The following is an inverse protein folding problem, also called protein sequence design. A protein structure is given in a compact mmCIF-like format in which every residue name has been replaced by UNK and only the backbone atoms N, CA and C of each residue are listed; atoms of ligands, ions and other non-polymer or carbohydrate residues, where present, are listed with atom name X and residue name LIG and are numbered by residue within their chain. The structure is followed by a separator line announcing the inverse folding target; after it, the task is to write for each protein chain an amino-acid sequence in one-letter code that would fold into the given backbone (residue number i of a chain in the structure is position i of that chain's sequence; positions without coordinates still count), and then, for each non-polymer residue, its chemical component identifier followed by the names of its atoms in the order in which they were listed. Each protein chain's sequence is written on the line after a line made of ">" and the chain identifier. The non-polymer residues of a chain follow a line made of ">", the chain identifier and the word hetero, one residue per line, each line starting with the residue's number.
data_IF_000604066390
#
_entry.id   IF_000604066390
#
_cell.length_a   1.000
_cell.length_b   1.000
_cell.length_c   1.000
_cell.angle_alpha   90.00
_cell.angle_beta   90.00
_cell.angle_gamma   90.00
#
_symmetry.space_group_name_H-M   'P 1'
#
loop_
_entity.id
_entity.type
_entity.pdbx_description
1 polymer ?
#
# COMPACT_ATOMS: atom_id res chain seq x y z
N UNK A 1 47.86 -39.88 -52.55
CA UNK A 1 47.40 -39.01 -53.32
C UNK A 1 46.53 -38.44 -52.77
N UNK A 2 46.17 -37.24 -52.71
CA UNK A 2 46.44 -35.80 -52.02
C UNK A 2 45.02 -35.41 -51.51
N UNK A 3 44.88 -35.60 -50.30
CA UNK A 3 43.59 -34.94 -50.06
C UNK A 3 44.03 -33.62 -48.60
N UNK A 4 43.84 -32.54 -49.20
CA UNK A 4 43.59 -31.06 -48.22
C UNK A 4 42.82 -30.90 -47.57
N UNK A 5 43.07 -30.36 -46.20
CA UNK A 5 42.20 -30.40 -45.09
C UNK A 5 42.24 -28.64 -45.43
N UNK A 6 41.00 -28.14 -45.86
CA UNK A 6 40.87 -26.83 -45.89
C UNK A 6 40.22 -26.53 -44.02
N UNK A 7 41.09 -25.51 -43.63
CA UNK A 7 40.61 -25.15 -42.25
C UNK A 7 39.75 -24.35 -42.51
N UNK A 8 38.62 -23.97 -42.01
CA UNK A 8 37.47 -22.92 -42.18
C UNK A 8 37.21 -22.28 -40.66
N UNK A 9 38.25 -20.71 -40.46
CA UNK A 9 38.31 -20.21 -39.23
C UNK A 9 36.86 -19.39 -39.32
N UNK A 10 36.02 -19.69 -38.15
CA UNK A 10 34.69 -19.23 -37.81
C UNK A 10 35.26 -17.85 -37.35
N UNK A 11 35.05 -16.99 -37.70
CA UNK A 11 34.72 -15.74 -37.04
C UNK A 11 33.85 -15.44 -36.41
N UNK A 12 33.74 -15.58 -34.70
CA UNK A 12 32.58 -15.01 -34.26
C UNK A 12 32.65 -13.35 -34.15
N UNK A 13 32.16 -12.78 -34.66
CA UNK A 13 32.09 -11.31 -34.05
C UNK A 13 30.83 -10.84 -33.26
N UNK A 14 31.55 -10.73 -32.24
CA UNK A 14 30.58 -10.29 -31.39
C UNK A 14 30.61 -9.02 -31.20
N UNK A 15 29.30 -8.82 -32.25
CA UNK A 15 28.64 -7.32 -31.97
C UNK A 15 28.04 -6.74 -30.72
N UNK A 16 28.94 -6.32 -30.10
CA UNK A 16 28.65 -5.44 -28.61
C UNK A 16 27.39 -4.32 -29.37
N UNK A 17 26.22 -4.66 -29.71
CA UNK A 17 25.85 -4.04 -29.83
C UNK A 17 25.42 -2.98 -28.28
N UNK A 18 25.90 -1.49 -29.14
CA UNK A 18 25.34 -0.45 -28.02
C UNK A 18 23.85 -0.21 -28.43
N UNK A 19 23.14 -0.94 -27.16
CA UNK A 19 21.42 -0.85 -26.94
C UNK A 19 21.91 0.32 -26.56
N UNK A 20 21.70 1.67 -27.58
CA UNK A 20 21.26 3.18 -27.13
C UNK A 20 19.54 3.15 -26.26
N UNK A 21 19.80 2.92 -24.92
CA UNK A 21 18.51 3.05 -24.42
C UNK A 21 17.05 4.17 -24.80
N UNK A 22 16.47 3.67 -25.68
CA UNK A 22 15.59 4.34 -26.82
C UNK A 22 14.94 5.23 -25.35
N UNK A 23 15.01 6.20 -25.46
CA UNK A 23 13.89 7.30 -24.09
C UNK A 23 12.48 7.09 -25.01
N UNK A 24 11.83 6.11 -24.27
CA UNK A 24 10.24 6.06 -24.35
C UNK A 24 9.22 7.78 -24.12
N UNK A 25 10.16 8.30 -24.82
CA UNK A 25 9.17 10.03 -24.94
C UNK A 25 7.13 9.88 -24.62
N UNK A 26 6.56 9.73 -24.27
CA UNK A 26 5.32 9.53 -24.28
C UNK A 26 4.74 11.04 -23.97
N UNK A 27 3.93 11.43 -25.07
CA UNK A 27 3.37 12.46 -24.80
C UNK A 27 2.19 13.33 -24.16
N UNK A 28 1.52 11.92 -23.50
CA UNK A 28 0.48 11.75 -23.01
C UNK A 28 0.37 11.06 -21.45
N UNK A 29 0.17 10.80 -20.54
CA UNK A 29 -0.27 9.74 -19.30
C UNK A 29 -0.96 8.65 -20.09
N UNK A 30 -1.70 9.19 -21.27
CA UNK A 30 -2.88 7.60 -21.92
C UNK A 30 -2.05 6.34 -22.51
N UNK A 31 -0.72 7.68 -22.98
CA UNK A 31 0.00 6.49 -23.42
C UNK A 31 1.28 5.77 -22.99
N UNK A 32 0.96 5.94 -21.78
CA UNK A 32 1.79 4.74 -20.29
C UNK A 32 1.09 3.29 -20.80
N UNK A 33 2.39 2.04 -20.92
CA UNK A 33 1.94 1.12 -20.82
C UNK A 33 0.94 0.61 -19.68
N UNK A 34 -0.02 -0.37 -19.85
CA UNK A 34 -0.60 -0.61 -18.35
C UNK A 34 -0.69 -1.94 -18.81
N UNK A 35 -0.10 -2.45 -17.14
CA UNK A 35 0.37 -3.82 -16.83
C UNK A 35 -0.61 -3.87 -16.44
N UNK A 36 -1.17 -5.81 -17.04
CA UNK A 36 -2.53 -6.64 -17.22
C UNK A 36 -2.11 -7.54 -15.77
N UNK A 37 -1.09 -7.89 -15.93
CA UNK A 37 -0.60 -9.12 -14.39
C UNK A 37 -1.25 -8.44 -13.43
N UNK A 38 -0.84 -8.83 -12.41
CA UNK A 38 -1.08 -8.86 -11.32
C UNK A 38 -0.17 -8.02 -10.30
N UNK A 39 -0.41 -7.50 -10.03
CA UNK A 39 0.54 -5.87 -9.55
C UNK A 39 1.44 -6.19 -7.56
N UNK A 40 2.51 -7.03 -7.93
CA UNK A 40 3.02 -7.61 -7.08
C UNK A 40 4.95 -6.98 -6.94
N UNK A 41 5.22 -6.14 -6.22
CA UNK A 41 6.46 -5.66 -5.82
C UNK A 41 7.28 -6.23 -5.40
N UNK A 42 7.20 -7.34 -4.62
CA UNK A 42 7.88 -8.51 -4.37
C UNK A 42 7.36 -9.54 -3.60
N UNK A 43 7.89 -10.53 -4.21
CA UNK A 43 7.98 -11.93 -4.27
C UNK A 43 8.96 -12.86 -3.44
N UNK A 44 8.77 -13.13 -2.27
CA UNK A 44 10.00 -13.75 -1.60
C UNK A 44 9.38 -15.86 -1.81
N UNK A 45 10.68 -16.00 -2.31
CA UNK A 45 11.23 -17.64 -1.43
C UNK A 45 12.02 -17.71 -0.55
N UNK A 46 12.87 -18.75 0.09
CA UNK A 46 13.79 -19.41 -0.12
C UNK A 46 15.47 -19.16 -0.67
N UNK A 47 14.71 -19.72 -1.91
CA UNK A 47 15.81 -19.53 -2.34
C UNK A 47 16.65 -18.17 -3.48
N UNK A 48 15.03 -17.24 -3.52
CA UNK A 48 15.45 -15.98 -4.15
C UNK A 48 14.09 -15.04 -3.34
N UNK A 49 14.57 -13.68 -4.23
CA UNK A 49 13.60 -13.05 -3.75
C UNK A 49 13.18 -12.19 -5.27
N UNK A 50 11.81 -11.80 -5.53
CA UNK A 50 11.71 -11.69 -6.90
C UNK A 50 11.45 -10.20 -6.60
N UNK A 51 11.70 -9.40 -7.51
CA UNK A 51 11.43 -8.02 -7.26
C UNK A 51 10.81 -7.16 -8.54
N UNK A 52 9.95 -6.52 -8.84
CA UNK A 52 8.62 -6.18 -9.65
C UNK A 52 8.26 -4.76 -9.55
N UNK A 53 8.78 -4.18 -10.29
CA UNK A 53 8.18 -2.49 -10.18
C UNK A 53 7.96 -1.69 -11.62
N UNK A 54 6.11 -1.42 -11.69
CA UNK A 54 6.43 -0.61 -12.44
C UNK A 54 6.66 1.13 -12.99
N UNK A 55 7.51 1.31 -13.82
CA UNK A 55 7.94 2.56 -13.62
C UNK A 55 8.50 3.02 -15.59
N UNK A 56 7.39 3.28 -16.10
CA UNK A 56 7.39 3.19 -17.45
C UNK A 56 8.59 4.33 -17.67
N UNK A 57 9.03 5.72 -17.06
CA UNK A 57 9.89 6.60 -18.06
C UNK A 57 11.11 6.61 -17.01
N UNK A 58 11.33 5.53 -16.48
CA UNK A 58 12.37 5.18 -15.83
C UNK A 58 13.53 4.69 -17.00
N UNK A 59 14.80 5.65 -16.63
CA UNK A 59 15.98 5.12 -17.38
C UNK A 59 16.85 4.21 -16.48
N UNK A 60 16.80 4.56 -15.14
CA UNK A 60 17.30 2.81 -14.61
C UNK A 60 16.52 2.40 -13.32
N UNK A 61 16.24 1.38 -12.95
CA UNK A 61 15.77 1.35 -11.70
C UNK A 61 16.80 0.09 -11.17
N UNK A 62 16.54 0.36 -9.69
CA UNK A 62 17.68 -0.46 -8.50
C UNK A 62 16.73 -0.75 -7.41
N UNK A 63 16.84 -2.21 -6.81
CA UNK A 63 16.61 -2.23 -5.50
C UNK A 63 17.91 -2.50 -4.82
N UNK A 64 17.61 -1.59 -3.84
CA UNK A 64 18.68 -1.17 -2.21
C UNK A 64 18.44 -2.26 -0.85
N UNK A 65 19.15 -3.17 -0.91
CA UNK A 65 19.19 -4.35 0.39
C UNK A 65 19.46 -3.28 1.39
N UNK A 66 19.20 -3.41 2.55
CA UNK A 66 19.05 -2.75 4.33
C UNK A 66 19.48 -4.08 5.49
N UNK A 67 20.05 -4.58 6.20
CA UNK A 67 19.69 -4.90 7.14
C UNK A 67 18.46 -4.61 7.79
N UNK A 68 18.35 -3.07 8.23
CA UNK A 68 17.83 -2.07 9.31
C UNK A 68 16.75 -1.68 8.59
N UNK A 69 15.47 -1.42 9.24
CA UNK A 69 14.18 -0.70 8.81
C UNK A 69 14.38 0.42 8.34
N UNK A 70 15.49 1.56 8.92
CA UNK A 70 15.81 2.46 9.00
C UNK A 70 16.98 3.00 9.34
N UNK A 71 18.12 4.05 8.44
CA UNK A 71 19.21 4.21 9.19
C UNK A 71 20.08 2.93 8.35
N UNK A 72 21.29 3.09 8.86
CA UNK A 72 22.28 1.87 8.47
C UNK A 72 22.90 1.93 6.66
N UNK A 73 23.97 1.82 6.64
CA UNK A 73 24.27 1.11 5.03
C UNK A 73 23.51 0.51 3.92
N UNK A 74 23.65 0.80 2.89
CA UNK A 74 23.31 -0.16 1.92
C UNK A 74 24.49 -1.30 2.30
N UNK A 75 23.33 -2.70 2.07
CA UNK A 75 23.96 -3.70 1.81
C UNK A 75 24.50 -4.76 0.59
N UNK A 76 23.78 -4.53 0.07
CA UNK A 76 24.00 -4.77 -1.47
C UNK A 76 22.66 -3.76 -2.54
N UNK A 77 23.30 -3.47 -3.54
CA UNK A 77 22.32 -3.07 -4.51
C UNK A 77 22.28 -3.93 -5.83
N UNK A 78 21.13 -3.84 -6.93
CA UNK A 78 20.78 -5.18 -7.60
C UNK A 78 20.43 -4.25 -8.99
N UNK A 79 20.92 -3.55 -10.00
CA UNK A 79 20.02 -3.30 -10.94
C UNK A 79 19.17 -3.98 -11.61
N UNK A 80 17.83 -3.15 -11.90
CA UNK A 80 17.00 -4.14 -12.50
C UNK A 80 16.72 -3.90 -14.09
N UNK A 81 16.41 -4.70 -14.45
CA UNK A 81 16.38 -5.27 -16.21
C UNK A 81 14.52 -3.90 -16.70
N UNK A 82 14.43 -3.91 -17.56
CA UNK A 82 13.62 -3.51 -18.38
C UNK A 82 12.95 -4.36 -18.59
N UNK A 83 11.17 -4.87 -18.70
CA UNK A 83 10.51 -5.80 -19.02
C UNK A 83 9.56 -5.17 -20.00
N UNK A 84 8.35 -6.17 -20.16
CA UNK A 84 7.10 -5.61 -20.66
C UNK A 84 6.35 -4.78 -20.09
N UNK A 85 5.78 -3.91 -21.04
CA UNK A 85 4.60 -2.95 -19.84
C UNK A 85 4.86 -1.99 -18.80
N UNK A 86 5.86 -1.42 -19.02
CA UNK A 86 6.49 -0.36 -18.40
C UNK A 86 6.77 -0.94 -17.08
N UNK A 87 7.35 -2.29 -16.85
CA UNK A 87 7.59 -3.47 -15.77
C UNK A 87 9.37 -2.93 -16.03
N UNK A 88 9.81 -3.28 -14.83
CA UNK A 88 11.19 -3.50 -14.36
C UNK A 88 11.25 -4.57 -12.97
N UNK A 89 12.10 -5.43 -13.63
CA UNK A 89 12.27 -6.80 -12.95
C UNK A 89 13.83 -7.03 -12.00
N UNK A 90 13.85 -7.58 -11.19
CA UNK A 90 15.50 -8.28 -10.42
C UNK A 90 14.91 -9.61 -10.10
N UNK A 91 15.85 -9.91 -9.30
CA UNK A 91 15.85 -11.14 -8.99
C UNK A 91 17.36 -11.40 -7.72
N UNK A 92 16.88 -11.63 -6.60
CA UNK A 92 18.06 -11.41 -5.39
C UNK A 92 17.92 -13.17 -4.99
N UNK A 93 18.94 -13.40 -5.34
CA UNK A 93 19.48 -14.97 -5.24
C UNK A 93 19.30 -14.96 -3.66
N UNK A 94 19.15 -16.11 -2.74
CA UNK A 94 19.56 -16.71 -1.75
C UNK A 94 18.19 -16.05 -0.41
N UNK A 95 18.43 -16.61 0.99
CA UNK A 95 17.74 -16.42 1.61
C UNK A 95 17.67 -14.85 2.41
N UNK A 96 16.54 -13.77 2.41
CA UNK A 96 16.56 -12.33 2.53
C UNK A 96 15.44 -12.14 3.30
N UNK A 97 14.75 -13.40 3.87
CA UNK A 97 13.60 -12.67 5.00
C UNK A 97 14.38 -12.35 5.87
N UNK A 98 13.83 -11.28 6.76
CA UNK A 98 13.90 -10.43 7.59
C UNK A 98 14.77 -9.28 7.26
N UNK A 99 15.48 -9.00 5.86
CA UNK A 99 16.36 -7.80 5.32
C UNK A 99 14.96 -6.78 4.68
N UNK A 100 15.53 -5.99 4.72
CA UNK A 100 14.50 -4.36 4.24
C UNK A 100 15.19 -4.11 2.87
N UNK A 101 14.16 -3.49 2.20
CA UNK A 101 14.38 -3.24 0.74
C UNK A 101 13.64 -1.82 0.21
N UNK A 102 14.27 -0.89 -0.62
CA UNK A 102 13.63 0.27 -1.35
C UNK A 102 14.33 0.00 -2.82
N UNK A 103 13.50 0.83 -3.62
CA UNK A 103 13.11 0.92 -4.85
C UNK A 103 13.90 2.37 -5.16
N UNK A 104 15.06 2.54 -6.03
CA UNK A 104 15.40 3.71 -6.30
C UNK A 104 15.36 3.69 -8.07
N UNK A 105 14.64 5.10 -8.40
CA UNK A 105 14.26 4.95 -9.96
C UNK A 105 15.11 6.29 -10.53
N UNK A 106 15.54 6.15 -11.83
CA UNK A 106 16.25 7.45 -12.14
C UNK A 106 15.34 7.94 -13.31
N UNK A 107 14.92 9.27 -13.42
CA UNK A 107 14.31 10.14 -13.92
C UNK A 107 15.27 11.41 -14.55
N UNK A 108 15.30 11.16 -15.74
CA UNK A 108 15.95 12.48 -16.32
C UNK A 108 16.97 12.74 -15.96
N UNK A 109 18.01 11.84 -15.59
CA UNK A 109 19.11 11.84 -15.12
C UNK A 109 19.55 11.81 -13.55
N UNK A 110 18.00 11.95 -12.72
CA UNK A 110 18.22 12.27 -11.47
C UNK A 110 17.98 11.57 -11.10
N UNK A 111 18.37 10.58 -9.67
CA UNK A 111 17.77 9.42 -9.07
C UNK A 111 16.74 10.28 -8.09
N UNK A 112 15.47 9.65 -7.59
CA UNK A 112 14.14 10.08 -7.27
C UNK A 112 14.05 9.79 -5.63
N UNK A 113 15.32 8.84 -5.09
CA UNK A 113 15.24 8.71 -3.79
C UNK A 113 14.48 7.38 -3.61
N UNK A 114 14.96 6.76 -2.33
CA UNK A 114 14.38 5.38 -1.93
C UNK A 114 13.07 5.58 -2.00
N UNK A 115 12.36 4.58 -1.73
CA UNK A 115 10.74 3.97 -2.11
C UNK A 115 10.39 2.97 -1.54
N UNK A 116 9.45 2.11 -0.85
CA UNK A 116 9.42 0.89 -0.33
C UNK A 116 8.41 0.76 -1.63
N UNK A 117 8.08 1.45 -2.73
CA UNK A 117 7.47 0.97 -3.57
C UNK A 117 5.84 1.42 -3.47
N UNK A 118 4.90 1.42 -4.40
CA UNK A 118 3.29 1.86 -4.52
C UNK A 118 2.57 0.46 -3.49
N UNK A 119 2.98 -0.80 -3.89
CA UNK A 119 2.13 -1.82 -3.81
C UNK A 119 2.76 -2.78 -2.59
N UNK A 120 3.40 -2.20 -1.69
CA UNK A 120 4.38 -2.58 -0.69
C UNK A 120 3.30 -3.10 0.31
N UNK A 121 3.56 -4.47 0.84
CA UNK A 121 2.73 -5.32 1.97
C UNK A 121 3.50 -5.00 3.13
N UNK A 122 4.57 -5.11 3.72
CA UNK A 122 5.32 -5.22 4.61
C UNK A 122 6.26 -3.90 4.86
N UNK A 123 6.07 -3.36 5.87
CA UNK A 123 7.18 -2.28 6.44
C UNK A 123 7.55 -2.16 7.28
N UNK A 124 9.32 -1.37 7.85
CA UNK A 124 9.64 -1.38 8.86
C UNK A 124 8.98 -0.28 9.30
N UNK A 125 9.64 -0.13 10.60
CA UNK A 125 9.01 1.76 11.60
C UNK A 125 9.23 2.89 10.38
N UNK A 126 8.00 3.54 10.85
CA UNK A 126 8.29 4.76 9.63
C UNK A 126 7.98 4.66 8.42
N UNK A 127 7.34 3.28 7.75
CA UNK A 127 7.29 3.24 6.58
C UNK A 127 8.03 3.22 5.42
N UNK A 128 9.78 3.62 5.64
CA UNK A 128 10.64 3.90 4.47
C UNK A 128 10.96 3.15 3.55
N UNK A 129 10.76 2.01 4.32
CA UNK A 129 11.74 0.72 3.50
C UNK A 129 10.15 -0.56 4.07
N UNK A 130 10.18 -1.08 2.27
CA UNK A 130 9.54 -2.30 2.84
C UNK A 130 10.58 -3.30 3.31
N UNK A 131 9.41 -4.28 3.77
CA UNK A 131 10.59 -5.57 4.21
C UNK A 131 10.09 -7.04 3.57
N UNK A 132 11.31 -7.61 3.51
CA UNK A 132 11.34 -9.09 2.84
C UNK A 132 10.94 -9.98 3.97
N UNK A 133 9.10 -10.32 3.72
CA UNK A 133 8.85 -11.45 4.57
C UNK A 133 7.96 -12.70 3.99
N UNK A 134 7.76 -13.83 4.90
CA UNK A 134 6.89 -14.61 4.02
C UNK A 134 5.36 -14.21 4.80
N UNK A 135 4.43 -14.32 4.09
CA UNK A 135 3.33 -13.25 4.10
C UNK A 135 2.45 -15.10 4.86
N UNK A 136 3.12 -15.74 4.62
CA UNK A 136 2.32 -16.95 5.34
C UNK A 136 2.50 -17.27 6.93
N UNK A 137 3.38 -16.47 6.99
CA UNK A 137 4.17 -16.72 8.51
C UNK A 137 3.39 -15.47 9.49
N UNK A 138 2.48 -14.46 8.78
CA UNK A 138 1.87 -14.05 9.58
C UNK A 138 0.22 -13.82 9.82
N UNK A 139 0.05 -15.46 9.74
CA UNK A 139 -1.22 -15.63 9.78
C UNK A 139 -1.39 -16.51 11.32
N UNK A 140 -2.37 -16.03 12.34
CA UNK A 140 -2.34 -16.38 13.66
C UNK A 140 -3.06 -17.50 13.35
N UNK A 141 -3.12 -18.74 14.42
CA UNK A 141 -3.31 -19.91 14.49
C UNK A 141 -5.05 -19.89 14.43
N UNK A 142 -5.34 -20.91 13.06
CA UNK A 142 -6.86 -21.17 12.69
C UNK A 142 -6.88 -19.85 11.73
N UNK A 143 -6.41 -19.13 11.17
CA UNK A 143 -6.51 -18.29 10.23
C UNK A 143 -7.55 -18.60 9.10
N UNK A 144 -6.80 -20.26 8.42
CA UNK A 144 -7.29 -20.75 7.30
C UNK A 144 -8.72 -21.30 7.17
N UNK A 145 -9.61 -21.33 8.94
CA UNK A 145 -10.85 -21.77 9.12
C UNK A 145 -11.46 -20.89 9.43
N UNK A 146 -10.87 -19.32 9.38
CA UNK A 146 -11.49 -18.04 9.88
C UNK A 146 -13.22 -18.29 9.16
N UNK A 147 -13.79 -17.25 9.46
CA UNK A 147 -15.06 -17.39 9.23
C UNK A 147 -16.30 -15.86 9.61
N UNK A 148 -16.12 -15.26 8.47
CA UNK A 148 -17.23 -13.51 8.60
C UNK A 148 -18.56 -14.41 9.11
N UNK A 149 -19.08 -13.01 9.87
CA UNK A 149 -20.35 -13.55 10.32
C UNK A 149 -21.37 -13.37 9.12
N UNK A 150 -22.57 -14.32 9.24
CA UNK A 150 -23.26 -14.10 8.23
C UNK A 150 -24.16 -12.89 8.22
N UNK A 151 -24.55 -12.52 7.38
CA UNK A 151 -25.60 -11.11 7.33
C UNK A 151 -26.90 -12.03 6.46
N UNK A 152 -27.97 -11.42 6.93
CA UNK A 152 -28.95 -12.23 6.40
C UNK A 152 -30.13 -10.72 5.65
N UNK A 153 -29.49 -9.91 6.18
CA UNK A 153 -30.40 -8.41 5.07
C UNK A 153 -29.35 -7.02 5.29
N UNK A 154 -29.27 -6.37 4.03
CA UNK A 154 -28.35 -5.29 4.83
C UNK A 154 -29.49 -4.34 5.62
N UNK A 155 -30.65 -4.40 6.04
CA UNK A 155 -31.45 -3.60 6.66
C UNK A 155 -30.62 -4.06 8.32
N UNK A 156 -30.28 -5.06 8.60
CA UNK A 156 -29.85 -5.66 9.99
C UNK A 156 -28.50 -4.85 9.92
N UNK A 157 -27.99 -4.04 9.36
CA UNK A 157 -26.60 -3.48 9.69
C UNK A 157 -26.40 -2.13 10.93
N UNK A 158 -25.53 -2.48 11.64
CA UNK A 158 -26.18 -1.06 12.67
C UNK A 158 -24.26 -1.42 13.13
N UNK A 159 -23.83 -0.20 12.30
CA UNK A 159 -22.95 0.03 12.51
C UNK A 159 -21.78 0.89 13.51
N UNK A 160 -21.01 0.92 14.20
CA UNK A 160 -20.60 1.44 15.13
C UNK A 160 -19.03 2.10 14.83
N UNK A 161 -18.41 3.54 14.38
CA UNK A 161 -17.23 4.25 13.96
C UNK A 161 -16.50 4.30 15.02
N UNK A 162 -15.39 4.20 15.04
CA UNK A 162 -14.51 4.04 15.99
C UNK A 162 -12.96 4.27 15.73
N UNK A 163 -12.32 5.07 16.26
CA UNK A 163 -10.51 5.11 16.02
C UNK A 163 -9.56 4.48 16.99
N UNK A 164 -8.95 3.06 16.73
CA UNK A 164 -8.61 2.24 17.50
C UNK A 164 -7.43 2.69 18.64
N UNK A 165 -7.18 3.84 18.61
CA UNK A 165 -6.50 4.47 20.07
C UNK A 165 -7.50 4.71 21.07
N UNK A 166 -8.13 5.52 20.77
CA UNK A 166 -9.32 6.46 21.46
C UNK A 166 -10.17 5.26 22.35
N UNK A 167 -10.92 4.20 21.39
CA UNK A 167 -11.66 3.44 21.78
C UNK A 167 -11.09 2.61 22.80
N UNK A 168 -9.84 2.02 23.25
CA UNK A 168 -9.25 1.70 24.04
C UNK A 168 -8.54 2.19 25.06
N UNK A 169 -8.29 3.42 24.68
CA UNK A 169 -6.74 3.68 25.21
C UNK A 169 -7.10 4.83 27.09
N UNK A 170 -8.49 4.59 27.29
CA UNK A 170 -8.55 5.14 28.95
C UNK A 170 -7.94 3.77 29.63
N UNK A 171 -7.02 4.53 30.60
CA UNK A 171 -6.81 3.08 31.81
C UNK A 171 -7.75 2.90 33.02
N UNK A 172 -8.90 3.12 32.65
CA UNK A 172 -10.09 3.11 33.50
C UNK A 172 -10.75 1.52 33.14
N UNK A 173 -10.68 1.86 31.60
CA UNK A 173 -11.35 0.53 30.62
C UNK A 173 -11.28 -0.97 31.09
N UNK A 174 -9.97 -1.49 31.86
CA UNK A 174 -9.47 -2.40 31.69
C UNK A 174 -8.95 -3.28 30.87
N UNK A 175 -8.48 -2.84 29.97
CA UNK A 175 -7.91 -3.43 28.58
C UNK A 175 -6.50 -3.09 28.62
N UNK A 176 -6.03 -4.35 28.50
CA UNK A 176 -4.11 -4.25 28.85
C UNK A 176 -3.44 -4.44 27.49
N UNK A 177 -4.10 -4.53 26.26
CA UNK A 177 -3.25 -3.02 24.81
C UNK A 177 -3.77 -2.32 24.32
N UNK A 178 -3.77 -1.73 25.65
CA UNK A 178 -4.70 -0.26 24.85
C UNK A 178 -3.90 0.33 23.68
N UNK A 179 -5.31 0.97 22.58
CA UNK A 179 -5.00 1.98 21.92
C UNK A 179 -3.94 0.90 20.88
N UNK A 180 -4.11 -0.42 20.71
CA UNK A 180 -3.50 -1.12 19.95
C UNK A 180 -4.47 -2.33 19.12
N UNK A 181 -4.34 -3.07 17.84
CA UNK A 181 -5.21 -3.89 17.30
C UNK A 181 -5.68 -5.00 18.49
N UNK A 182 -4.69 -5.19 19.71
CA UNK A 182 -5.09 -6.44 20.22
C UNK A 182 -5.94 -6.27 21.23
N UNK A 183 -6.25 -4.89 21.69
CA UNK A 183 -7.23 -4.34 22.28
C UNK A 183 -8.80 -4.69 21.96
N UNK A 184 -8.61 -5.13 20.42
CA UNK A 184 -10.16 -5.63 20.75
C UNK A 184 -10.16 -7.24 20.29
N UNK A 185 -8.94 -7.76 20.74
CA UNK A 185 -9.01 -9.13 20.98
C UNK A 185 -8.96 -9.72 22.32
N UNK A 186 -9.40 -8.48 23.52
CA UNK A 186 -9.67 -9.09 24.62
C UNK A 186 -11.30 -8.87 25.26
N UNK A 187 -11.52 -10.21 25.04
CA UNK A 187 -13.12 -10.25 26.10
C UNK A 187 -13.48 -10.34 27.04
N UNK A 188 -14.29 -9.85 27.47
CA UNK A 188 -14.85 -9.64 28.99
C UNK A 188 -14.34 -8.70 29.85
N UNK A 189 -13.61 -7.74 28.97
CA UNK A 189 -13.16 -6.72 29.94
C UNK A 189 -13.83 -5.40 30.02
N UNK A 190 -13.96 -4.80 31.41
CA UNK A 190 -14.61 -4.02 32.36
C UNK A 190 -13.68 -2.91 33.01
N UNK A 191 -14.50 -1.82 33.32
CA UNK A 191 -14.03 -0.66 34.41
C UNK A 191 -14.35 -1.34 35.47
N UNK A 192 -13.68 -0.72 36.74
CA UNK A 192 -13.56 -1.20 37.92
C UNK A 192 -15.35 -0.98 38.57
N UNK A 193 -16.05 -0.14 38.22
CA UNK A 193 -17.56 -0.30 37.86
C UNK A 193 -17.98 -1.28 37.55
N UNK A 194 -17.57 -2.33 36.85
CA UNK A 194 -18.27 -3.69 36.08
C UNK A 194 -18.72 -3.27 35.08
N UNK A 195 -18.83 -2.09 34.20
CA UNK A 195 -19.45 -1.61 32.99
C UNK A 195 -18.40 -2.24 31.84
N UNK A 196 -18.98 -3.02 31.06
CA UNK A 196 -18.54 -3.34 29.99
C UNK A 196 -17.12 -2.49 28.84
N UNK A 197 -16.53 -3.18 28.76
CA UNK A 197 -15.35 -1.89 27.54
C UNK A 197 -14.92 -3.04 26.49
N UNK A 198 -14.35 -2.49 25.62
CA UNK A 198 -13.85 -3.40 24.50
C UNK A 198 -14.82 -4.15 23.80
N UNK A 199 -14.81 -5.29 23.31
CA UNK A 199 -15.70 -6.15 22.22
C UNK A 199 -16.88 -6.61 23.25
N UNK A 200 -16.77 -6.56 24.88
CA UNK A 200 -17.99 -6.71 25.41
C UNK A 200 -19.05 -5.99 25.17
N UNK A 201 -18.79 -4.12 25.24
CA UNK A 201 -19.47 -3.05 25.21
C UNK A 201 -19.82 -3.32 23.95
N UNK A 202 -18.88 -3.34 23.10
CA UNK A 202 -20.07 -4.07 21.27
C UNK A 202 -21.03 -4.64 21.68
N UNK A 203 -20.47 -5.85 21.79
CA UNK A 203 -21.40 -7.04 22.20
C UNK A 203 -22.88 -6.63 22.74
N UNK A 204 -22.63 -5.69 23.60
CA UNK A 204 -23.87 -5.17 24.50
C UNK A 204 -25.01 -4.00 23.98
N UNK A 205 -24.02 -3.55 23.04
CA UNK A 205 -24.78 -2.34 22.08
C UNK A 205 -25.44 -3.23 20.83
N UNK A 206 -24.94 -4.40 20.77
CA UNK A 206 -25.90 -4.86 19.81
C UNK A 206 -25.59 -4.51 18.02
N UNK A 207 -24.71 -4.10 18.30
CA UNK A 207 -23.84 -3.40 16.63
C UNK A 207 -23.11 -4.86 15.95
N UNK A 208 -23.98 -4.95 14.49
CA UNK A 208 -23.70 -6.02 13.72
C UNK A 208 -21.89 -5.56 13.10
N UNK A 209 -21.68 -4.38 12.82
CA UNK A 209 -20.16 -4.03 12.31
C UNK A 209 -19.50 -2.67 13.13
N UNK A 210 -17.84 -3.19 13.01
CA UNK A 210 -17.31 -1.77 13.80
C UNK A 210 -17.13 -0.67 11.95
N UNK A 211 -16.78 0.16 12.22
CA UNK A 211 -16.52 0.86 11.09
C UNK A 211 -15.02 1.44 11.73
N UNK A 212 -13.77 0.84 11.14
CA UNK A 212 -12.36 1.53 11.69
C UNK A 212 -12.18 2.72 11.25
N UNK A 213 -11.71 3.50 12.17
CA UNK A 213 -10.77 5.00 11.18
C UNK A 213 -9.90 4.34 10.26
N UNK A 214 -9.30 5.00 9.85
CA UNK A 214 -8.02 4.38 8.65
C UNK A 214 -7.01 3.86 9.42
N UNK A 215 -7.13 2.52 8.84
CA UNK A 215 -5.91 1.74 9.44
C UNK A 215 -4.27 0.59 9.02
N UNK A 216 -4.79 1.90 7.40
CA UNK A 216 -3.17 1.39 6.91
C UNK A 216 -2.15 2.50 7.25
N UNK A 217 -1.20 2.16 6.89
CA UNK A 217 0.23 2.80 7.51
C UNK A 217 0.00 4.63 7.37
N UNK A 218 -0.28 5.32 7.88
CA UNK A 218 -0.48 6.65 8.04
C UNK A 218 1.18 7.31 8.19
N UNK A 219 1.25 8.94 7.84
CA UNK A 219 2.57 9.12 8.07
C UNK A 219 3.25 10.50 9.25
N UNK A 220 1.73 10.77 10.04
CA UNK A 220 2.32 11.87 10.70
C UNK A 220 2.14 11.48 12.58
N UNK A 221 2.45 10.07 12.24
CA UNK A 221 2.49 9.44 13.75
C UNK A 221 4.09 9.03 13.48
N UNK A 222 5.20 9.28 14.54
CA UNK A 222 6.57 8.77 15.07
C UNK A 222 6.59 7.68 15.56
N UNK A 223 6.51 6.29 14.83
CA UNK A 223 6.36 4.82 15.45
C UNK A 223 7.42 4.93 16.07
N UNK A 224 8.54 5.26 16.22
CA UNK A 224 9.88 5.22 17.22
C UNK A 224 9.15 5.95 18.31
N UNK A 225 8.22 6.72 18.63
CA UNK A 225 8.45 7.55 19.95
C UNK A 225 6.89 7.42 20.48
N UNK A 226 6.53 6.00 20.73
CA UNK A 226 5.09 6.03 20.92
C UNK A 226 5.05 5.92 22.50
N UNK A 227 6.02 6.19 22.91
CA UNK A 227 5.59 6.43 24.59
C UNK A 227 5.69 8.11 24.38
N UNK A 228 5.24 8.84 23.72
CA UNK A 228 4.70 10.42 23.75
C UNK A 228 3.22 9.75 23.44
N UNK A 229 2.40 11.12 23.58
CA UNK A 229 0.94 10.96 23.39
C UNK A 229 1.19 11.91 21.57
N UNK A 230 0.55 11.02 20.54
CA UNK A 230 0.47 11.12 19.21
C UNK A 230 -1.26 10.74 18.93
N UNK A 231 -1.53 11.81 18.20
CA UNK A 231 -3.07 11.17 17.87
C UNK A 231 -3.23 12.08 16.33
N UNK A 232 -3.64 10.64 15.13
CA UNK A 232 -4.18 11.17 14.04
C UNK A 232 -5.17 10.17 13.64
N UNK A 233 -5.96 10.54 13.25
CA UNK A 233 -7.29 10.07 12.40
C UNK A 233 -6.54 9.21 11.62
N UNK A 234 -5.41 9.17 11.05
CA UNK A 234 -5.07 8.11 9.97
C UNK A 234 -5.43 8.91 8.56
N UNK A 235 -6.10 9.84 8.32
CA UNK A 235 -6.34 10.24 7.08
C UNK A 235 -4.91 10.94 5.89
N UNK A 236 -3.39 10.61 6.34
CA UNK A 236 -3.09 11.31 5.69
C UNK A 236 -1.76 9.81 5.05
N UNK A 237 -2.42 9.22 4.45
CA UNK A 237 -1.71 7.45 3.79
C UNK A 237 -0.56 7.78 2.84
N UNK A 238 0.10 6.53 3.28
CA UNK A 238 1.83 6.47 2.98
C UNK A 238 1.56 5.39 2.50
N UNK A 239 1.44 4.25 3.07
CA UNK A 239 1.12 2.64 2.42
C UNK A 239 0.32 2.18 2.16
N UNK A 240 -0.56 2.07 1.54
CA UNK A 240 -1.78 1.74 1.30
C UNK A 240 -2.03 -0.10 1.80
N UNK A 241 -1.30 -0.90 1.42
CA UNK A 241 -1.47 -1.88 1.63
C UNK A 241 -0.70 -2.71 2.94
N UNK A 242 -0.49 -1.91 4.28
CA UNK A 242 0.47 -2.27 5.13
C UNK A 242 -0.56 -1.40 6.02
N UNK A 243 -0.46 -2.45 7.99
CA UNK A 243 -1.48 -2.02 8.73
C UNK A 243 -0.32 -1.04 9.34
N UNK A 244 -1.27 -0.02 10.25
CA UNK A 244 -0.69 1.20 11.00
C UNK A 244 0.26 0.34 11.88
N UNK A 245 1.69 1.06 12.18
CA UNK A 245 2.88 0.44 12.45
C UNK A 245 2.32 0.76 14.66
N UNK A 246 1.30 2.48 14.51
CA UNK A 246 1.53 2.59 16.00
C UNK A 246 0.83 1.83 16.63
N UNK A 247 -0.36 0.88 15.90
CA UNK A 247 -1.75 -0.03 16.48
C UNK A 247 -0.80 -1.61 16.91
N UNK A 248 0.50 -1.47 16.19
CA UNK A 248 0.94 -2.72 16.82
C UNK A 248 1.37 -2.79 18.02
N UNK A 249 1.74 -4.04 18.69
CA UNK A 249 2.53 -3.48 19.94
C UNK A 249 4.38 -4.14 19.66
N UNK A 250 4.91 -3.87 18.36
CA UNK A 250 6.01 -4.41 18.25
C UNK A 250 6.64 -3.03 16.56
N UNK A 251 6.69 -1.73 16.79
CA UNK A 251 6.24 -1.32 15.27
C UNK A 251 7.65 -1.79 15.04
N UNK A 252 8.70 -2.27 15.40
CA UNK A 252 9.85 -2.45 14.69
C UNK A 252 9.61 -3.90 13.80
N UNK A 253 8.83 -4.18 14.34
CA UNK A 253 8.27 -5.83 13.18
C UNK A 253 7.91 -5.82 12.29
N UNK A 254 7.63 -6.15 11.08
CA UNK A 254 6.85 -5.79 9.98
C UNK A 254 5.70 -6.75 10.44
N UNK A 255 6.38 -8.04 10.70
CA UNK A 255 4.96 -9.05 11.01
C UNK A 255 4.02 -9.08 11.67
N UNK A 256 5.05 -8.07 13.12
CA UNK A 256 3.54 -8.06 14.01
C UNK A 256 2.65 -6.76 14.08
N UNK A 257 2.65 -5.95 13.16
CA UNK A 257 1.43 -5.21 12.80
C UNK A 257 0.57 -5.83 11.92
N UNK A 258 1.05 -6.90 11.11
CA UNK A 258 -0.03 -7.58 9.92
C UNK A 258 -0.54 -8.62 10.55
N UNK A 259 -0.01 -9.64 11.46
CA UNK A 259 -0.32 -10.61 12.34
C UNK A 259 -1.36 -10.21 13.09
N UNK A 260 -1.13 -8.91 14.46
CA UNK A 260 -2.01 -8.30 15.34
C UNK A 260 -3.86 -8.31 14.57
N UNK A 261 -3.63 -7.58 13.49
CA UNK A 261 -4.63 -6.46 12.47
C UNK A 261 -5.69 -8.13 12.41
N UNK A 262 -4.30 -9.23 11.81
CA UNK A 262 -5.76 -10.36 11.62
C UNK A 262 -5.84 -10.92 12.57
N UNK A 263 -5.38 -10.98 13.94
CA UNK A 263 -5.93 -11.60 15.31
C UNK A 263 -7.26 -10.20 15.64
N UNK A 264 -7.53 -9.07 15.34
CA UNK A 264 -8.19 -7.96 15.29
C UNK A 264 -9.64 -8.17 14.72
N UNK A 265 -9.35 -8.74 13.28
CA UNK A 265 -10.01 -9.21 12.47
C UNK A 265 -11.30 -10.61 13.15
N UNK A 266 -9.93 -11.41 12.87
CA UNK A 266 -10.73 -13.15 13.53
C UNK A 266 -11.80 -12.54 15.06
N UNK A 267 -11.00 -11.95 15.94
CA UNK A 267 -11.64 -11.64 16.96
C UNK A 267 -13.21 -11.32 17.32
N UNK A 268 -13.17 -10.22 15.92
CA UNK A 268 -14.14 -9.68 16.14
C UNK A 268 -15.47 -10.34 14.95
N UNK A 269 -15.15 -11.38 14.28
CA UNK A 269 -16.01 -12.30 13.64
C UNK A 269 -16.18 -13.42 14.38
N UNK A 270 -15.56 -13.77 15.75
CA UNK A 270 -15.65 -14.92 16.41
C UNK A 270 -16.83 -14.25 17.76
N UNK A 271 -16.74 -12.72 17.49
CA UNK A 271 -17.93 -12.27 18.44
C UNK A 271 -19.02 -11.64 17.53
N UNK A 272 -19.42 -12.42 15.99
CA UNK A 272 -20.50 -11.84 15.25
C UNK A 272 -20.21 -10.45 14.94
N UNK A 273 -19.44 -9.78 14.49
CA UNK A 273 -19.00 -8.44 14.61
C UNK A 273 -18.54 -8.13 12.90
N UNK A 274 -18.53 -8.22 11.95
CA UNK A 274 -18.34 -7.56 10.63
C UNK A 274 -17.29 -6.24 11.01
N UNK A 275 -15.88 -6.08 10.00
CA UNK A 275 -15.14 -4.84 9.81
C UNK A 275 -15.68 -4.33 8.40
N UNK A 276 -15.51 -2.68 8.90
CA UNK A 276 -15.32 -1.74 7.43
C UNK A 276 -14.27 -1.09 7.84
N UNK A 277 -13.93 -1.08 7.05
CA UNK A 277 -12.13 -0.17 6.96
C UNK A 277 -12.92 0.88 5.96
N UNK A 278 -12.07 1.88 6.82
CA UNK A 278 -11.82 3.31 5.93
C UNK A 278 -10.99 3.67 5.26
N UNK A 279 -10.89 3.82 4.01
CA UNK A 279 -9.96 3.86 3.00
C UNK A 279 -9.54 5.54 2.10
N UNK A 280 -8.47 5.66 2.23
CA UNK A 280 -8.43 7.05 1.82
C UNK A 280 -7.87 6.72 0.45
N UNK A 281 -8.07 6.64 -0.73
CA UNK A 281 -7.61 6.46 -2.11
C UNK A 281 -7.66 8.30 -3.06
N UNK A 282 -8.29 8.72 -2.44
CA UNK A 282 -8.32 10.47 -3.05
C UNK A 282 -7.07 11.44 -3.02
N UNK A 283 -6.27 11.05 -2.43
CA UNK A 283 -4.92 11.83 -1.97
C UNK A 283 -4.05 10.68 -1.24
N UNK A 284 -2.58 11.44 -1.07
CA UNK A 284 -1.83 11.24 -0.22
C UNK A 284 -1.16 12.39 1.00
N UNK A 285 -0.55 11.78 1.97
CA UNK A 285 -0.02 11.98 2.98
C UNK A 285 0.98 13.76 2.53
N UNK A 286 2.04 13.20 1.26
CA UNK A 286 2.66 14.32 0.82
C UNK A 286 2.62 13.86 -1.37
N UNK A 287 2.29 15.20 -1.63
CA UNK A 287 2.77 15.08 -3.20
C UNK A 287 4.31 15.13 -3.44
N UNK A 288 5.07 16.13 -3.27
CA UNK A 288 6.56 15.77 -3.61
C UNK A 288 7.25 14.83 -2.39
N UNK A 289 8.10 13.54 -2.80
CA UNK A 289 8.77 12.48 -2.26
C UNK A 289 7.54 11.88 -1.94
N UNK A 290 6.18 11.19 -2.11
CA UNK A 290 5.67 10.33 -1.96
C UNK A 290 6.03 9.16 -2.20
N UNK A 291 5.22 7.84 -1.97
CA UNK A 291 5.84 6.74 -3.28
C UNK A 291 5.48 6.97 -4.85
N UNK A 292 4.51 7.82 -4.91
CA UNK A 292 4.19 7.69 -6.07
C UNK A 292 5.03 8.56 -7.10
N UNK A 293 5.29 9.91 -6.37
CA UNK A 293 6.28 10.64 -6.92
C UNK A 293 7.57 10.15 -6.99
N UNK A 294 8.09 9.20 -6.13
CA UNK A 294 9.57 8.60 -6.42
C UNK A 294 9.35 7.55 -7.54
N UNK A 295 8.00 6.92 -7.82
CA UNK A 295 8.43 5.53 -8.70
C UNK A 295 7.94 6.60 -10.14
N UNK A 296 6.80 7.06 -10.39
CA UNK A 296 6.72 7.80 -11.62
C UNK A 296 5.83 9.37 -11.18
N UNK A 297 6.36 10.24 -11.65
CA UNK A 297 5.78 11.53 -11.47
C UNK A 297 5.84 11.97 -12.45
N UNK A 298 4.60 12.76 -11.51
CA UNK A 298 2.87 13.30 -12.25
C UNK A 298 1.61 12.17 -12.55
N UNK A 299 2.40 10.96 -12.55
CA UNK A 299 1.17 10.08 -13.01
C UNK A 299 0.34 9.75 -12.38
N UNK A 300 0.40 9.61 -10.65
CA UNK A 300 -0.71 9.31 -10.33
C UNK A 300 -1.50 10.11 -9.04
N UNK A 301 -1.12 11.85 -9.57
CA UNK A 301 -1.55 13.08 -9.15
C UNK A 301 -2.36 14.01 -10.25
N UNK A 302 -3.20 13.89 -10.15
CA UNK A 302 -3.97 15.13 -10.88
C UNK A 302 -3.36 16.28 -11.17
N UNK A 303 -3.59 16.60 -12.22
CA UNK A 303 -2.90 18.37 -12.70
C UNK A 303 -3.93 18.86 -13.29
N UNK A 304 -4.11 20.25 -13.23
CA UNK A 304 -4.31 21.16 -14.02
C UNK A 304 -4.02 21.22 -15.46
N UNK A 305 -4.70 22.13 -16.45
CA UNK A 305 -4.07 22.19 -17.58
C UNK A 305 -2.63 22.81 -17.60
N UNK A 306 -1.85 23.48 -16.80
CA UNK A 306 -0.81 23.95 -16.60
C UNK A 306 0.31 22.96 -16.16
N UNK A 307 -0.27 21.87 -15.50
CA UNK A 307 0.92 20.69 -15.35
C UNK A 307 0.55 21.29 -13.42
N UNK A 308 -0.02 21.51 -13.06
CA UNK A 308 0.26 22.37 -11.43
C UNK A 308 -1.01 21.17 -10.75
N UNK A 309 -0.36 20.65 -9.72
CA UNK A 309 -1.10 19.32 -8.85
C UNK A 309 -2.44 20.06 -8.35
N UNK A 310 -3.56 19.52 -8.68
CA UNK A 310 -5.36 19.65 -7.85
C UNK A 310 -5.00 19.09 -6.96
N UNK A 311 -5.94 20.18 -6.03
CA UNK A 311 -6.42 20.15 -5.02
C UNK A 311 -7.52 20.70 -4.24
N UNK A 312 -8.03 20.00 -4.71
CA UNK A 312 -9.66 20.45 -4.37
C UNK A 312 -10.46 19.76 -3.36
N UNK A 313 -9.69 18.69 -3.20
CA UNK A 313 -10.20 18.11 -1.35
C UNK A 313 -9.91 18.73 -0.34
N UNK A 314 -8.81 19.94 -0.70
CA UNK A 314 -7.91 20.77 0.12
C UNK A 314 -6.63 19.97 1.31
N UNK A 315 -6.74 18.18 0.98
CA UNK A 315 -6.08 17.78 1.46
C UNK A 315 -4.35 17.61 1.09
N UNK A 316 -3.96 19.07 -0.27
CA UNK A 316 -2.81 18.98 -0.82
C UNK A 316 -2.21 18.48 -1.95
N UNK A 317 -3.32 17.26 -2.46
CA UNK A 317 -3.10 16.66 -3.66
C UNK A 317 -4.47 15.60 -4.06
N UNK A 318 -4.56 15.47 -5.28
CA UNK A 318 -6.03 14.42 -5.60
C UNK A 318 -5.00 13.27 -6.42
N UNK A 319 -5.62 12.14 -5.95
CA UNK A 319 -5.27 10.89 -7.18
C UNK A 319 -5.83 11.29 -8.49
N UNK A 320 -5.11 10.77 -8.89
CA UNK A 320 -5.72 10.84 -10.82
C UNK A 320 -6.44 8.88 -11.08
N UNK A 321 -7.85 9.10 -10.76
CA UNK A 321 -8.19 7.71 -10.91
C UNK A 321 -9.08 7.60 -12.19
N UNK A 322 -8.89 8.27 -12.89
CA UNK A 322 -9.04 8.36 -14.58
C UNK A 322 -7.62 7.64 -14.99
N UNK A 323 -6.91 7.82 -14.45
CA UNK A 323 -5.97 6.79 -14.92
C UNK A 323 -5.85 5.44 -14.82
N UNK A 324 -5.54 4.80 -15.63
CA UNK A 324 -5.38 2.56 -15.66
C UNK A 324 -4.99 2.26 -14.64
N UNK A 325 -3.52 2.48 -14.51
CA UNK A 325 -3.19 2.19 -13.23
C UNK A 325 -3.24 2.84 -12.04
N UNK A 326 -3.39 3.82 -12.18
CA UNK A 326 -4.00 4.16 -10.42
C UNK A 326 -5.57 3.75 -10.38
N UNK A 327 -6.23 3.49 -11.19
CA UNK A 327 -7.71 2.48 -10.61
C UNK A 327 -6.87 0.76 -10.62
N UNK A 328 -6.12 0.28 -11.43
CA UNK A 328 -5.72 -0.86 -11.01
C UNK A 328 -5.13 -0.80 -9.64
N UNK A 329 -3.89 -0.19 -8.80
CA UNK A 329 -3.68 0.20 -7.87
C UNK A 329 -5.05 0.52 -6.57
N UNK A 330 -5.45 1.47 -7.13
CA UNK A 330 -6.99 0.77 -6.25
C UNK A 330 -8.03 -0.26 -5.88
N UNK A 331 -8.06 -1.21 -7.00
CA UNK A 331 -8.47 -2.45 -7.48
C UNK A 331 -8.18 -3.54 -6.42
N UNK A 332 -6.79 -3.57 -6.95
CA UNK A 332 -6.07 -4.51 -6.18
C UNK A 332 -5.74 -4.05 -4.60
N UNK A 333 -5.28 -3.26 -4.38
CA UNK A 333 -5.73 -3.09 -2.93
C UNK A 333 -6.30 -2.94 -1.71
N UNK A 334 -7.89 -3.03 -2.69
CA UNK A 334 -9.04 -3.19 -1.78
C UNK A 334 -8.80 -4.52 -1.82
N UNK A 335 -9.07 -5.20 -3.19
CA UNK A 335 -9.02 -6.89 -2.98
C UNK A 335 -7.98 -7.10 -1.91
N UNK A 336 -6.70 -6.68 -1.96
CA UNK A 336 -5.97 -7.29 -0.80
C UNK A 336 -6.22 -7.19 0.58
N UNK A 337 -6.97 -6.17 0.60
CA UNK A 337 -7.15 -6.16 2.28
C UNK A 337 -8.53 -6.98 2.20
N UNK A 338 -9.37 -7.16 1.59
CA UNK A 338 -10.72 -7.95 1.38
C UNK A 338 -10.13 -9.87 1.30
N UNK A 339 -9.00 -10.00 0.68
CA UNK A 339 -8.44 -11.76 0.71
C UNK A 339 -7.80 -11.92 1.64
N UNK A 340 -6.69 -10.98 1.64
CA UNK A 340 -5.50 -11.29 2.83
C UNK A 340 -5.97 -10.58 4.71
N UNK A 341 -7.12 -9.40 4.54
CA UNK A 341 -7.41 -9.46 5.92
C UNK A 341 -8.35 -9.51 6.26
N UNK A 342 -9.62 -10.08 5.39
CA UNK A 342 -10.67 -10.49 5.47
C UNK A 342 -11.75 -9.73 6.12
N UNK A 343 -11.60 -7.77 5.92
CA UNK A 343 -12.22 -7.37 5.64
C UNK A 343 -13.39 -6.81 4.70
N UNK A 344 -14.41 -6.93 5.81
CA UNK A 344 -15.87 -7.13 4.95
C UNK A 344 -16.42 -5.88 4.27
N UNK A 345 -16.61 -4.95 4.69
CA UNK A 345 -16.66 -4.21 3.54
C UNK A 345 -15.55 -2.55 3.75
N UNK A 346 -15.73 -1.67 2.92
CA UNK A 346 -15.23 -0.14 2.94
C UNK A 346 -16.00 0.91 3.02
N UNK A 347 -14.97 1.97 3.66
CA UNK A 347 -15.86 3.42 3.82
C UNK A 347 -14.72 3.90 2.36
N UNK A 348 -15.47 4.21 1.51
CA UNK A 348 -14.61 5.62 0.64
C UNK A 348 -14.28 6.69 1.45
N UNK A 349 -13.44 7.69 1.67
CA UNK A 349 -13.20 8.64 1.72
C UNK A 349 -13.24 9.60 0.74
N UNK A 350 -14.04 10.54 0.87
CA UNK A 350 -14.06 11.84 -0.11
C UNK A 350 -14.33 10.97 -1.25
N UNK A 351 -14.68 9.97 -1.64
CA UNK A 351 -15.25 9.27 -2.89
C UNK A 351 -15.59 10.43 -4.19
N UNK A 352 -16.39 11.24 -3.83
CA UNK A 352 -16.49 12.25 -4.70
C UNK A 352 -15.46 13.15 -5.38
N UNK A 353 -14.38 12.90 -4.91
CA UNK A 353 -13.15 13.54 -5.70
C UNK A 353 -12.58 12.69 -6.67
N UNK A 354 -12.76 11.50 -6.41
CA UNK A 354 -12.39 10.54 -7.34
C UNK A 354 -13.62 10.14 -8.30
N UNK A 355 -14.96 10.60 -8.45
CA UNK A 355 -16.23 10.36 -9.58
C UNK A 355 -16.25 11.47 -9.96
N UNK A 356 -15.75 12.78 -9.66
CA UNK A 356 -15.90 13.79 -10.63
C UNK A 356 -14.31 14.25 -10.63
N UNK A 357 -14.38 15.11 -12.23
CA UNK A 357 -13.23 15.42 -12.26
C UNK A 357 -12.98 17.04 -12.03
N UNK A 358 -14.18 17.88 -11.90
CA UNK A 358 -14.41 19.12 -11.09
C UNK A 358 -14.76 19.39 -9.86
N UNK A 359 -14.47 18.38 -9.16
CA UNK A 359 -15.32 18.29 -7.61
C UNK A 359 -14.72 19.55 -6.64
N UNK A 360 -15.45 20.37 -5.97
CA UNK A 360 -14.71 21.42 -5.43
C UNK A 360 -13.69 22.23 -6.64
N UNK A 361 -13.81 22.28 -7.41
CA UNK A 361 -12.87 22.88 -8.43
C UNK A 361 -13.48 24.25 -8.85
N UNK A 362 -12.52 25.37 -9.84
CA UNK A 362 -12.97 26.58 -10.38
C UNK A 362 -12.66 26.10 -12.08
N UNK A 363 -13.61 26.64 -12.78
CA UNK A 363 -13.15 26.76 -13.93
C UNK A 363 -11.77 26.80 -14.27
N UNK A 364 -11.29 25.83 -15.15
CA UNK A 364 -9.86 26.13 -15.84
C UNK A 364 -8.58 24.77 -14.83
N UNK A 365 -9.38 24.52 -13.98
CA UNK A 365 -8.68 23.82 -12.67
C UNK A 365 -8.87 21.72 -13.03
N UNK A 366 -9.67 22.49 -14.01
CA UNK A 366 -9.94 20.37 -14.43
C UNK A 366 -9.96 20.06 -15.92
N UNK A 367 -9.54 18.88 -15.90
CA UNK A 367 -10.06 18.59 -17.47
C UNK A 367 -11.30 17.90 -17.68
N UNK A 368 -12.14 18.16 -18.71
CA UNK A 368 -13.26 17.49 -18.94
C UNK A 368 -13.06 16.07 -19.60
N UNK A 369 -14.25 15.26 -19.50
CA UNK A 369 -13.74 13.56 -19.92
C UNK A 369 -14.25 14.09 -21.42
N UNK A 370 -13.56 13.25 -22.48
CA UNK A 370 -14.12 13.28 -23.61
C UNK A 370 -15.78 13.11 -24.39
N UNK A 371 -16.30 13.72 -23.47
CA UNK A 371 -17.91 14.24 -23.90
C UNK A 371 -18.15 15.41 -23.16
N UNK A 372 -17.08 16.10 -23.01
CA UNK A 372 -17.06 17.53 -22.45
C UNK A 372 -17.46 17.32 -20.43
N UNK A 373 -18.33 16.44 -20.50
CA UNK A 373 -18.42 16.53 -19.31
C UNK A 373 -17.41 16.09 -17.71
N UNK A 374 -18.11 16.50 -16.49
CA UNK A 374 -16.91 16.58 -14.95
C UNK A 374 -17.24 15.00 -14.33
N UNK A 375 -17.54 14.24 -15.01
CA UNK A 375 -17.83 12.86 -14.02
C UNK A 375 -16.76 12.14 -14.73
N UNK A 376 -16.13 11.53 -13.73
CA UNK A 376 -15.01 10.65 -14.11
C UNK A 376 -15.36 9.02 -14.54
N UNK A 377 -15.70 9.20 -15.93
CA UNK A 377 -16.30 7.74 -16.50
C UNK A 377 -15.63 6.32 -16.11
N UNK A 378 -13.97 6.69 -16.60
CA UNK A 378 -13.01 5.73 -16.13
C UNK A 378 -13.28 5.01 -14.50
N UNK A 379 -13.73 5.90 -13.47
CA UNK A 379 -13.58 5.70 -12.29
C UNK A 379 -15.31 5.34 -11.45
N UNK A 380 -15.91 5.66 -12.73
CA UNK A 380 -17.30 5.17 -12.21
C UNK A 380 -17.77 3.67 -12.59
N UNK A 381 -17.12 3.37 -13.69
CA UNK A 381 -17.17 1.56 -14.19
C UNK A 381 -16.29 1.51 -14.15
#
# INVERSE_FOLDING_TARGET
>A
MNAKHLLAMLALATAVGCNSIQRSSFDSFDEYPVYEGKWEEMTYSPAGTHFSLWAPTAQEVRVMLYEKEQGGAVQRMISMQQAADGMWQAVAEGDLKGSFYAFNVKIDGIWQGDTPGVMAKAVGVNGDRAAIIDMRETNPQGWEKEVRPPLKSFSDIIIYEMHHRDFSIDTVAGIKHRGKFLALTEDSTHTYLGEKTGIAHLKELGVTHVHLLPSFDFSSVDETKLNKPQYNWGYDPKNYNVPEGSYATDPYKPDVRIREFKQMVMALHRAGIRVIMDVVYNHTALTKGSNFERTVPGYFYRQDSEGKFANASGCGNETASERAMVRKFIIESVCYWANEYHVDGLRVDAVASMLYLDYGKQDGQWVPNKYGGKENLEAIW
#
